data_IF_587036537850
#
_entry.id   IF_587036537850
#
_cell.length_a   1.000
_cell.length_b   1.000
_cell.length_c   1.000
_cell.angle_alpha   90.00
_cell.angle_beta   90.00
_cell.angle_gamma   90.00
#
_symmetry.space_group_name_H-M   'P 1'
#
loop_
_entity.id
_entity.type
_entity.pdbx_description
1 polymer ?
#
# COMPACT_ATOMS: atom_id res chain seq x y z
N UNK A 1 -12.36 3.47 -4.21
CA UNK A 1 -11.91 5.02 -5.40
C UNK A 1 -11.91 6.26 -4.11
N UNK A 2 -10.62 6.23 -4.10
CA UNK A 2 -10.14 7.42 -3.92
C UNK A 2 -9.83 8.52 -4.69
N UNK A 3 -10.28 10.09 -5.06
CA UNK A 3 -9.34 10.65 -6.06
C UNK A 3 -8.33 11.26 -5.12
N UNK A 4 -7.58 11.26 -6.39
CA UNK A 4 -6.22 12.14 -6.19
C UNK A 4 -6.15 13.13 -7.64
N UNK A 5 -5.09 13.76 -7.17
CA UNK A 5 -4.84 14.88 -8.37
C UNK A 5 -3.45 14.96 -9.25
N UNK A 6 -3.45 14.35 -10.55
CA UNK A 6 -2.02 14.40 -11.38
C UNK A 6 -1.56 15.20 -12.03
N UNK A 7 -0.54 15.91 -11.55
CA UNK A 7 -0.87 17.31 -12.46
C UNK A 7 -2.04 18.49 -12.52
N UNK A 8 -2.39 18.69 -11.40
CA UNK A 8 -3.83 19.39 -11.66
C UNK A 8 -4.72 18.70 -12.40
N UNK A 9 -4.89 17.88 -12.57
CA UNK A 9 -5.75 16.59 -12.93
C UNK A 9 -6.34 15.67 -12.38
N UNK A 10 -7.93 15.89 -11.70
CA UNK A 10 -8.28 14.70 -11.04
C UNK A 10 -8.28 13.56 -11.67
N UNK A 11 -8.11 12.41 -10.61
CA UNK A 11 -7.82 11.14 -11.51
C UNK A 11 -8.49 10.34 -9.63
N UNK A 12 -9.01 9.00 -10.52
CA UNK A 12 -9.80 7.87 -9.37
C UNK A 12 -8.55 7.04 -9.40
N UNK A 13 -8.37 6.13 -7.89
CA UNK A 13 -7.00 5.56 -7.58
C UNK A 13 -8.17 3.76 -7.95
N UNK A 14 -7.68 2.77 -8.20
CA UNK A 14 -8.43 1.76 -8.62
C UNK A 14 -9.31 1.01 -7.44
N UNK A 15 -9.02 1.19 -5.93
CA UNK A 15 -8.95 1.12 -4.70
C UNK A 15 -9.49 2.30 -3.95
N UNK A 16 -9.50 1.45 -2.71
CA UNK A 16 -10.13 2.61 -1.64
C UNK A 16 -8.19 2.44 -0.50
N UNK A 17 -8.57 3.41 -0.23
CA UNK A 17 -7.46 3.82 0.74
C UNK A 17 -7.80 2.81 2.23
N UNK A 18 -6.98 2.29 2.83
CA UNK A 18 -7.49 1.54 4.12
C UNK A 18 -7.85 2.69 5.44
N UNK A 19 -8.63 2.87 6.46
CA UNK A 19 -9.20 4.06 6.84
C UNK A 19 -8.40 3.73 8.28
N UNK A 20 -7.92 4.27 8.96
CA UNK A 20 -6.98 4.32 10.79
C UNK A 20 -7.49 3.62 11.20
N UNK A 21 -6.42 2.31 11.78
CA UNK A 21 -7.04 1.72 13.13
C UNK A 21 -7.27 0.45 12.21
N UNK A 22 -7.66 0.22 10.65
CA UNK A 22 -7.70 -0.95 9.82
C UNK A 22 -6.78 -2.06 10.18
N UNK A 23 -7.22 -3.62 10.25
CA UNK A 23 -5.73 -4.35 9.76
C UNK A 23 -4.98 -4.05 8.44
N UNK A 24 -3.55 -4.22 8.41
CA UNK A 24 -2.96 -4.01 6.92
C UNK A 24 -3.52 -5.29 5.91
N UNK A 25 -4.05 -5.30 4.75
CA UNK A 25 -4.52 -5.66 3.83
C UNK A 25 -3.38 -6.67 3.14
N UNK A 26 -3.20 -7.96 2.99
CA UNK A 26 -2.43 -8.73 2.55
C UNK A 26 -2.07 -8.02 0.87
N UNK A 27 -0.69 -8.24 1.39
CA UNK A 27 0.20 -7.82 -0.40
C UNK A 27 1.44 -8.60 -0.51
N UNK A 28 1.86 -8.61 -1.80
CA UNK A 28 3.54 -9.65 -1.85
C UNK A 28 3.73 -8.63 -3.22
N UNK A 29 4.81 -7.99 -2.14
CA UNK A 29 5.72 -6.73 -3.65
C UNK A 29 7.22 -7.83 -3.99
N UNK A 30 8.03 -6.92 -4.86
CA UNK A 30 9.57 -7.81 -5.42
C UNK A 30 9.70 -6.65 -4.96
N UNK A 31 11.07 -7.09 -3.89
CA UNK A 31 12.53 -6.63 -3.26
C UNK A 31 13.04 -6.16 -4.14
N UNK A 32 14.58 -5.27 -4.16
CA UNK A 32 15.08 -4.29 -4.92
C UNK A 32 16.35 -5.95 -5.25
N UNK A 33 16.17 -6.84 -4.59
CA UNK A 33 16.79 -8.04 -4.61
C UNK A 33 16.28 -9.40 -5.91
N UNK A 34 14.73 -8.80 -5.79
CA UNK A 34 14.01 -9.70 -6.87
C UNK A 34 13.51 -10.65 -6.06
N UNK A 35 13.99 -10.92 -4.32
CA UNK A 35 13.15 -12.00 -3.89
C UNK A 35 11.84 -11.49 -3.01
N UNK A 36 10.95 -12.05 -2.93
CA UNK A 36 9.28 -12.12 -2.43
C UNK A 36 9.31 -11.12 -1.26
N UNK A 37 8.32 -10.18 -1.08
CA UNK A 37 7.98 -9.25 -0.10
C UNK A 37 6.66 -9.04 0.42
N UNK A 38 6.55 -9.76 2.02
CA UNK A 38 5.04 -9.72 1.84
C UNK A 38 4.47 -9.39 3.44
N UNK A 39 3.74 -9.31 3.97
CA UNK A 39 3.12 -9.13 5.26
C UNK A 39 4.18 -9.82 6.94
N UNK A 40 4.58 -10.82 6.18
CA UNK A 40 5.42 -11.64 6.80
C UNK A 40 6.89 -11.18 7.78
N UNK A 41 7.76 -10.23 6.25
CA UNK A 41 8.66 -9.87 6.49
C UNK A 41 8.44 -8.69 6.91
N UNK A 42 7.31 -7.97 7.47
CA UNK A 42 7.16 -6.60 8.53
C UNK A 42 6.38 -6.74 9.58
N UNK A 43 6.21 -8.04 9.86
CA UNK A 43 5.60 -8.65 11.36
C UNK A 43 5.99 -7.91 12.94
N UNK A 44 5.72 -7.77 13.33
CA UNK A 44 6.02 -6.70 14.65
C UNK A 44 6.67 -5.49 14.55
N UNK A 45 6.62 -4.91 13.55
CA UNK A 45 7.46 -3.84 12.80
C UNK A 45 6.48 -2.53 12.55
N UNK A 46 6.35 -1.69 12.94
CA UNK A 46 6.03 -0.08 12.60
C UNK A 46 6.36 0.09 11.17
N UNK A 47 5.45 -0.01 10.20
CA UNK A 47 5.63 0.31 8.80
C UNK A 47 5.10 1.54 8.50
N UNK A 48 5.71 1.97 7.35
CA UNK A 48 5.12 3.60 7.03
C UNK A 48 5.17 3.25 5.36
N UNK A 49 4.36 3.31 4.72
CA UNK A 49 3.93 3.33 3.17
C UNK A 49 3.70 5.20 2.55
#
# INVERSE_FOLDING_TARGET
>A
MAQTSFGGTPVNTVGDLPAPGQTLPSFTLTGGNLQDFSNADVAGKRVIF
#
